data_IF_712330761603
#
_entry.id   IF_712330761603
#
_cell.length_a   1.000
_cell.length_b   1.000
_cell.length_c   1.000
_cell.angle_alpha   90.00
_cell.angle_beta   90.00
_cell.angle_gamma   90.00
#
_symmetry.space_group_name_H-M   'P 1'
#
loop_
_entity.id
_entity.type
_entity.pdbx_description
1 polymer ?
#
# COMPACT_ATOMS: atom_id res chain seq x y z
N UNK A 1 -1.66 -8.78 5.33
CA UNK A 1 -0.28 -9.55 5.66
C UNK A 1 -0.50 -9.42 7.28
N UNK A 2 0.21 -10.35 8.49
CA UNK A 2 0.16 -10.04 9.49
C UNK A 2 1.68 -10.09 10.28
N UNK A 3 2.31 -9.11 11.02
CA UNK A 3 3.66 -8.86 11.51
C UNK A 3 3.72 -9.99 12.07
N UNK A 4 3.07 -10.50 13.42
CA UNK A 4 2.81 -11.25 14.18
C UNK A 4 3.77 -12.63 13.68
N UNK A 5 3.49 -12.94 12.67
CA UNK A 5 3.82 -14.06 11.81
C UNK A 5 5.33 -14.49 11.08
N UNK A 6 6.13 -15.04 11.76
CA UNK A 6 7.65 -15.31 11.23
C UNK A 6 7.43 -15.52 9.68
N UNK A 7 6.65 -16.36 9.39
CA UNK A 7 6.25 -16.55 7.92
C UNK A 7 6.10 -15.38 6.93
N UNK A 8 5.36 -14.42 7.54
CA UNK A 8 5.31 -13.08 6.93
C UNK A 8 6.58 -12.31 6.79
N UNK A 9 7.60 -12.62 7.68
CA UNK A 9 8.91 -11.23 7.71
C UNK A 9 9.89 -12.50 6.47
N UNK A 10 9.63 -13.62 6.65
CA UNK A 10 10.29 -14.48 5.22
C UNK A 10 10.21 -13.79 4.38
N UNK A 11 8.80 -14.02 3.81
CA UNK A 11 8.21 -13.82 2.83
C UNK A 11 8.31 -12.31 2.30
N UNK A 12 8.20 -11.30 3.25
CA UNK A 12 8.57 -10.48 2.55
C UNK A 12 9.94 -9.79 1.97
N UNK A 13 10.99 -10.79 2.48
CA UNK A 13 12.65 -10.37 1.99
C UNK A 13 13.11 -10.47 0.80
N UNK A 14 11.92 -11.49 0.21
CA UNK A 14 12.17 -11.74 -0.96
C UNK A 14 11.01 -10.78 -2.24
N UNK A 15 9.52 -10.47 -1.59
CA UNK A 15 8.83 -9.79 -2.45
C UNK A 15 9.39 -8.29 -2.21
N UNK A 16 10.13 -8.09 -1.58
CA UNK A 16 10.15 -6.13 -1.73
C UNK A 16 10.78 -5.67 -2.63
N UNK A 17 12.39 -6.87 -2.44
CA UNK A 17 13.39 -6.52 -4.19
C UNK A 17 12.68 -6.79 -5.41
N UNK A 18 11.48 -7.94 -5.41
CA UNK A 18 11.11 -8.07 -6.64
C UNK A 18 10.26 -7.27 -6.76
N UNK A 19 9.44 -6.81 -5.89
CA UNK A 19 8.24 -5.48 -6.25
C UNK A 19 8.83 -4.18 -7.02
N UNK A 20 9.84 -3.93 -6.87
CA UNK A 20 11.07 -2.91 -6.84
C UNK A 20 11.40 -2.55 -7.71
N UNK A 21 11.98 -4.28 -8.16
CA UNK A 21 13.01 -4.29 -9.62
C UNK A 21 11.51 -4.51 -10.23
N UNK A 22 10.16 -5.04 -10.08
CA UNK A 22 9.10 -4.51 -11.40
C UNK A 22 8.45 -3.02 -11.20
N UNK A 23 9.05 -2.19 -10.55
CA UNK A 23 8.80 -0.69 -10.72
C UNK A 23 7.95 -0.07 -9.77
N UNK A 24 7.66 -1.14 -8.76
CA UNK A 24 6.55 -0.57 -7.76
C UNK A 24 7.89 0.08 -6.72
N UNK A 25 6.77 1.45 -6.49
CA UNK A 25 7.38 2.23 -4.90
C UNK A 25 6.45 1.78 -3.76
N UNK A 26 7.37 1.22 -2.56
CA UNK A 26 6.28 1.33 -1.61
C UNK A 26 6.78 2.52 -0.46
N UNK A 27 4.96 3.10 -0.47
CA UNK A 27 4.92 4.00 -0.10
C UNK A 27 4.11 3.75 1.69
N UNK A 28 3.75 4.60 2.17
CA UNK A 28 2.71 4.40 2.90
C UNK A 28 1.12 4.84 3.08
N UNK A 29 0.32 4.68 3.16
CA UNK A 29 -1.17 4.84 2.90
C UNK A 29 -1.65 6.11 3.01
N UNK A 30 -1.01 7.22 3.50
CA UNK A 30 -0.75 8.50 3.61
C UNK A 30 -0.29 9.01 2.15
N UNK A 31 1.08 8.83 1.84
CA UNK A 31 2.14 8.98 0.64
C UNK A 31 1.01 8.26 -0.82
N UNK A 32 0.18 7.33 -0.78
CA UNK A 32 -0.35 6.79 -1.65
C UNK A 32 -1.53 7.42 -2.34
N UNK A 33 -2.65 7.76 -0.95
CA UNK A 33 -3.83 8.60 -1.25
C UNK A 33 -2.95 10.21 -1.95
N UNK A 34 -2.08 11.02 -1.53
CA UNK A 34 -1.63 12.21 -1.59
C UNK A 34 -1.08 11.58 -2.86
N UNK A 35 -0.48 11.12 -3.70
CA UNK A 35 0.18 10.78 -4.82
C UNK A 35 -1.08 10.32 -6.18
N UNK A 36 -2.34 10.15 -5.40
CA UNK A 36 -3.65 9.74 -6.27
C UNK A 36 -4.32 11.07 -6.03
N UNK A 37 -4.06 12.17 -5.59
CA UNK A 37 -4.37 13.21 -5.45
C UNK A 37 -6.00 13.17 -4.49
N UNK A 38 -6.20 12.39 -3.88
CA UNK A 38 -6.98 11.44 -2.61
C UNK A 38 -6.81 12.18 -1.11
N UNK A 39 -7.65 13.39 -1.08
CA UNK A 39 -8.16 13.86 0.32
C UNK A 39 -8.79 13.14 0.51
N UNK A 40 -7.83 12.38 2.16
CA UNK A 40 -8.82 12.07 3.31
C UNK A 40 -9.63 12.72 4.48
N UNK A 41 -10.51 12.30 4.01
CA UNK A 41 -11.98 13.16 4.34
C UNK A 41 -12.31 12.34 5.69
N UNK A 42 -13.43 13.04 7.02
CA UNK A 42 -13.73 12.05 8.06
C UNK A 42 -14.88 11.39 7.85
N UNK A 43 -14.86 10.32 8.12
CA UNK A 43 -16.01 9.32 8.24
C UNK A 43 -16.30 8.47 6.51
N UNK A 44 -14.92 9.06 5.51
CA UNK A 44 -14.49 8.24 4.60
C UNK A 44 -14.16 7.11 4.46
N UNK A 45 -14.74 5.69 4.02
CA UNK A 45 -14.09 3.96 3.95
C UNK A 45 -13.25 4.38 2.60
N UNK A 46 -11.70 3.81 3.04
CA UNK A 46 -11.03 3.74 1.63
C UNK A 46 -10.67 2.11 1.71
N UNK A 47 -11.06 1.64 0.50
CA UNK A 47 -10.18 0.06 0.28
C UNK A 47 -9.12 0.24 -0.77
N UNK A 48 -9.31 1.17 -1.70
CA UNK A 48 -8.03 1.09 -2.91
C UNK A 48 -8.35 2.44 -3.00
N UNK A 49 -7.01 2.65 -3.82
CA UNK A 49 -6.73 4.22 -3.93
C UNK A 49 -7.16 4.11 -5.37
N UNK A 50 -7.73 3.30 -6.03
CA UNK A 50 -8.47 3.48 -7.91
C UNK A 50 -10.07 3.52 -7.51
N UNK A 51 -10.21 3.83 -6.32
CA UNK A 51 -11.66 4.34 -6.63
C UNK A 51 -11.91 6.05 -6.03
N UNK A 52 -11.50 6.67 -7.59
CA UNK A 52 -12.73 7.81 -7.37
C UNK A 52 -13.04 8.10 -8.89
N UNK A 53 -13.88 7.56 -8.23
CA UNK A 53 -15.51 7.86 -9.04
C UNK A 53 -16.55 7.68 -8.75
N UNK A 54 -17.54 7.92 -7.86
CA UNK A 54 -18.88 8.61 -8.19
C UNK A 54 -19.16 9.72 -7.53
#
# INVERSE_FOLDING_TARGET
>A
MHDIYQSTADAVKQLVPELIAQGYQLVTVSELLEYKGLTPENGQVYFSSYYSTK
#
